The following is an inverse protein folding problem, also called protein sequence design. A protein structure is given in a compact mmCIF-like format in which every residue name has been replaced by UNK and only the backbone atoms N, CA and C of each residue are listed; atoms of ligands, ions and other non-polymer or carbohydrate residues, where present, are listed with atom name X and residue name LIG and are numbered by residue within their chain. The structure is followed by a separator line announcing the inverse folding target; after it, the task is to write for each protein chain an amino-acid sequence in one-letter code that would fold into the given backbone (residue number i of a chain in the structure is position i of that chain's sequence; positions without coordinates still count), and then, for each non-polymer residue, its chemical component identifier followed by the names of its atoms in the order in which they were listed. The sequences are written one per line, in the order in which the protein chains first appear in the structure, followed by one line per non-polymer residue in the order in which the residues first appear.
data_IF_105870805922
#
_entry.id   IF_105870805922
#
_cell.length_a   1.000
_cell.length_b   1.000
_cell.length_c   1.000
_cell.angle_alpha   90.00
_cell.angle_beta   90.00
_cell.angle_gamma   90.00
#
_symmetry.space_group_name_H-M   'P 1'
#
loop_
_entity.id
_entity.type
_entity.pdbx_description
1 polymer ?
#
# COMPACT_ATOMS: atom_id res chain seq x y z
N UNK A 1 6.05 0.00 14.63
CA UNK A 1 4.26 0.52 14.32
C UNK A 1 4.61 1.96 13.98
N UNK A 2 4.36 2.23 12.64
CA UNK A 2 4.42 4.03 11.97
C UNK A 2 2.79 4.77 12.38
N UNK A 3 3.04 5.96 12.70
CA UNK A 3 2.13 6.96 13.53
C UNK A 3 1.41 7.09 11.92
N UNK A 4 -0.37 6.85 13.06
CA UNK A 4 -0.92 7.32 11.66
C UNK A 4 -1.27 8.69 11.17
N UNK A 5 -0.72 9.62 11.28
CA UNK A 5 -0.26 10.97 11.64
C UNK A 5 0.62 11.42 10.52
N UNK A 6 1.52 10.15 10.17
CA UNK A 6 2.80 9.85 8.70
C UNK A 6 2.55 9.32 7.66
N UNK A 7 1.26 9.10 7.45
CA UNK A 7 0.44 8.33 6.56
C UNK A 7 0.47 9.44 5.10
N UNK A 8 -0.55 10.82 5.46
CA UNK A 8 -0.34 11.86 4.35
C UNK A 8 0.77 11.93 4.23
N UNK A 9 2.14 12.03 4.72
CA UNK A 9 3.25 12.10 4.44
C UNK A 9 4.07 10.86 3.47
N UNK A 10 3.90 10.00 3.95
CA UNK A 10 4.20 9.19 3.35
C UNK A 10 3.22 8.22 2.06
N UNK A 11 2.26 8.62 1.73
CA UNK A 11 1.28 8.72 0.38
C UNK A 11 1.95 9.55 -0.42
N UNK A 12 2.08 10.86 0.03
CA UNK A 12 2.44 11.90 -0.93
C UNK A 12 3.97 11.92 -1.22
N UNK A 13 5.34 10.94 -0.59
CA UNK A 13 6.17 10.72 -1.00
C UNK A 13 6.22 9.29 -1.74
N UNK A 14 5.22 9.11 -2.30
CA UNK A 14 5.26 7.58 -3.30
C UNK A 14 5.28 6.33 -2.61
N UNK A 15 4.95 6.08 -1.60
CA UNK A 15 3.92 4.68 -0.71
C UNK A 15 3.07 4.40 -1.36
N UNK A 16 2.59 3.30 -2.08
CA UNK A 16 1.97 2.26 -2.44
C UNK A 16 0.54 1.61 -1.69
N UNK A 17 1.15 1.50 -1.08
CA UNK A 17 0.35 1.10 0.80
C UNK A 17 1.00 1.19 1.88
N UNK A 18 0.48 0.71 2.83
CA UNK A 18 0.81 0.42 4.43
C UNK A 18 0.45 -0.80 4.80
N UNK A 19 1.11 -1.32 5.77
CA UNK A 19 0.85 -2.58 6.15
C UNK A 19 1.04 -2.65 7.51
N UNK A 20 -0.08 -2.97 8.31
CA UNK A 20 0.52 -2.77 9.61
C UNK A 20 0.79 -3.78 10.23
N UNK A 21 1.17 -3.84 11.71
CA UNK A 21 1.63 -5.15 12.39
C UNK A 21 0.45 -6.27 12.75
N UNK A 22 0.37 -7.74 12.46
CA UNK A 22 -0.55 -8.47 12.31
C UNK A 22 -1.45 -8.49 11.02
N UNK A 23 -1.09 -7.72 9.95
CA UNK A 23 -1.35 -7.53 8.75
C UNK A 23 -1.33 -9.10 7.92
N UNK A 24 -3.02 -9.87 7.81
CA UNK A 24 -2.83 -10.85 6.83
C UNK A 24 -1.69 -10.99 5.41
N UNK A 25 -0.59 -11.90 5.67
CA UNK A 25 0.34 -11.82 4.80
C UNK A 25 -0.62 -11.95 2.95
N UNK A 26 -1.55 -13.12 3.13
CA UNK A 26 -2.31 -12.99 1.78
C UNK A 26 -3.36 -12.03 1.53
N UNK A 27 -3.52 -11.13 2.44
CA UNK A 27 -3.91 -10.11 2.53
C UNK A 27 -3.03 -9.21 1.67
N UNK A 28 -2.04 -8.49 2.35
CA UNK A 28 -1.28 -8.07 1.46
C UNK A 28 -0.78 -8.37 0.42
N UNK A 29 -0.68 -9.44 0.05
CA UNK A 29 0.21 -10.31 -1.53
C UNK A 29 -1.57 -9.35 -2.47
N UNK A 30 -2.36 -10.08 -2.17
CA UNK A 30 -3.72 -9.44 -2.92
C UNK A 30 -4.08 -7.94 -3.29
N UNK A 31 -3.56 -7.19 -2.05
CA UNK A 31 -3.60 -5.72 -2.44
C UNK A 31 -2.32 -5.38 -3.14
N UNK A 32 -1.04 -5.92 -3.61
CA UNK A 32 0.02 -5.22 -4.05
C UNK A 32 -0.21 -6.26 -5.60
N UNK A 33 -1.22 -6.97 -5.89
CA UNK A 33 -1.11 -7.29 -6.97
C UNK A 33 -2.64 -6.59 -7.20
N UNK A 34 -3.45 -6.07 -6.70
CA UNK A 34 -4.01 -5.14 -7.30
C UNK A 34 -3.63 -3.72 -7.88
N UNK A 35 -3.00 -3.40 -6.84
CA UNK A 35 -1.78 -1.79 -7.22
C UNK A 35 -0.77 -2.42 -8.65
N UNK A 36 -0.54 -3.27 -8.63
CA UNK A 36 0.73 -3.69 -10.17
C UNK A 36 0.12 -3.99 -11.00
N UNK A 37 -1.65 -4.03 -11.18
CA UNK A 37 -2.81 -3.95 -12.17
C UNK A 37 -3.35 -2.72 -12.69
N UNK A 38 -3.61 -2.43 -11.28
CA UNK A 38 -4.15 -0.79 -11.47
C UNK A 38 -3.15 0.09 -12.16
N UNK A 39 -1.71 0.05 -12.05
CA UNK A 39 -0.73 0.67 -12.42
C UNK A 39 -0.32 0.35 -13.99
N UNK A 40 -1.03 -0.93 -14.65
CA UNK A 40 -0.88 -1.36 -16.21
C UNK A 40 -2.23 -0.79 -16.64
N UNK A 41 -3.16 -0.26 -16.67
CA UNK A 41 -3.94 0.30 -17.33
C UNK A 41 -3.77 2.11 -17.34
N UNK A 42 -2.53 2.27 -18.47
CA UNK A 42 -2.22 3.46 -18.84
C UNK A 42 -1.98 3.00 -20.11
N UNK A 43 -3.09 4.09 -20.70
CA UNK A 43 -3.29 4.16 -22.62
C UNK A 43 -2.34 4.78 -23.11
#
# INVERSE_FOLDING_TARGET
MIPAQDYDFLYKAGVAAIFGPGSPVAKAACQILEILMELKVES
#
